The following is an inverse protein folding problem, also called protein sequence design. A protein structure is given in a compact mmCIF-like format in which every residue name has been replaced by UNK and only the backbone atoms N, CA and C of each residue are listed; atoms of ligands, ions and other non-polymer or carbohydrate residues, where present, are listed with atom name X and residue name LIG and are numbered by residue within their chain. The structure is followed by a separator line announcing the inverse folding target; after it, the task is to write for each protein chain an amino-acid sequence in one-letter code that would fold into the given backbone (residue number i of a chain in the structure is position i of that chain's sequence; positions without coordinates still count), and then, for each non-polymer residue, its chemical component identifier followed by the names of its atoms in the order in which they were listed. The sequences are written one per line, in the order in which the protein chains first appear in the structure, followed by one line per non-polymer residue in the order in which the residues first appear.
data_IF_892908820367
#
_entry.id   IF_892908820367
#
_cell.length_a   1.000
_cell.length_b   1.000
_cell.length_c   1.000
_cell.angle_alpha   90.00
_cell.angle_beta   90.00
_cell.angle_gamma   90.00
#
_symmetry.space_group_name_H-M   'P 1'
#
loop_
_entity.id
_entity.type
_entity.pdbx_description
1 polymer ?
#
# COMPACT_ATOMS: atom_id res chain seq x y z
N UNK A 1 41.38 -10.49 48.17
CA UNK A 1 41.05 -10.75 46.84
C UNK A 1 40.95 -9.59 46.30
N UNK A 2 41.80 -8.91 45.35
CA UNK A 2 41.51 -7.25 44.73
C UNK A 2 41.12 -7.46 43.60
N UNK A 3 39.46 -6.96 43.89
CA UNK A 3 38.79 -6.80 42.45
C UNK A 3 39.44 -5.94 41.43
N UNK A 4 39.99 -6.20 40.53
CA UNK A 4 40.59 -5.44 39.22
C UNK A 4 39.28 -4.74 38.32
N UNK A 5 38.75 -3.78 38.45
CA UNK A 5 37.77 -3.39 38.19
C UNK A 5 38.19 -2.40 36.74
N UNK A 6 38.18 -2.85 36.03
CA UNK A 6 38.46 -2.64 34.29
C UNK A 6 37.18 -1.50 34.00
N UNK A 7 37.48 -0.18 34.29
CA UNK A 7 37.32 1.08 33.38
C UNK A 7 37.10 1.25 32.34
N UNK A 8 36.38 1.23 31.35
CA UNK A 8 36.48 1.55 29.73
C UNK A 8 36.62 2.60 30.01
N UNK A 9 37.66 3.06 28.83
CA UNK A 9 38.49 4.28 28.09
C UNK A 9 37.57 5.61 27.45
N UNK A 10 37.02 6.51 27.45
CA UNK A 10 36.70 7.05 26.45
C UNK A 10 36.87 6.86 25.06
N UNK A 11 38.19 7.02 24.80
CA UNK A 11 38.21 6.29 23.20
C UNK A 11 37.79 5.01 22.65
N UNK A 12 37.28 4.05 23.63
CA UNK A 12 36.68 3.11 23.46
C UNK A 12 35.03 3.26 23.30
N UNK A 13 34.85 3.88 24.07
CA UNK A 13 33.04 5.00 24.28
C UNK A 13 32.70 5.50 22.82
N UNK A 14 33.81 6.12 22.36
CA UNK A 14 33.86 7.10 21.06
C UNK A 14 33.83 6.13 19.91
N UNK A 15 34.41 5.40 19.97
CA UNK A 15 35.02 4.47 18.51
C UNK A 15 33.50 3.75 18.42
N UNK A 16 32.52 3.31 19.65
CA UNK A 16 31.96 2.59 19.36
C UNK A 16 30.21 3.43 19.02
N UNK A 17 30.51 4.41 19.29
CA UNK A 17 29.27 5.77 18.77
C UNK A 17 29.64 5.97 17.91
N UNK A 18 30.89 6.44 17.41
CA UNK A 18 31.04 6.31 16.05
C UNK A 18 30.53 5.55 14.65
N UNK A 19 30.96 4.30 15.06
CA UNK A 19 30.35 3.20 14.38
C UNK A 19 28.99 2.81 14.21
N UNK A 20 28.59 2.84 15.30
CA UNK A 20 26.83 2.97 15.58
C UNK A 20 26.30 3.98 14.56
N UNK A 21 26.66 5.47 14.68
CA UNK A 21 26.63 6.32 13.72
C UNK A 21 26.45 6.01 12.31
N UNK A 22 27.50 5.50 12.21
CA UNK A 22 27.78 4.89 10.55
C UNK A 22 26.86 4.01 9.97
N UNK A 23 26.62 2.88 10.52
CA UNK A 23 26.02 1.78 10.72
C UNK A 23 24.06 2.74 10.58
N UNK A 24 24.16 2.79 11.42
CA UNK A 24 22.34 3.66 11.54
C UNK A 24 22.18 4.63 10.52
N UNK A 25 23.34 5.34 9.88
CA UNK A 25 22.80 6.47 9.34
C UNK A 25 22.52 5.79 7.52
N UNK A 26 22.75 4.45 7.13
CA UNK A 26 22.29 3.77 5.87
C UNK A 26 21.40 2.56 6.61
N UNK A 27 21.42 1.88 7.74
CA UNK A 27 20.85 1.45 8.01
C UNK A 27 18.61 1.73 8.30
N UNK A 28 18.76 2.69 8.86
CA UNK A 28 17.44 3.39 9.24
C UNK A 28 16.68 4.00 7.77
N UNK A 29 17.04 4.22 6.82
CA UNK A 29 16.18 4.61 5.63
C UNK A 29 15.76 3.20 4.75
N UNK A 30 16.93 2.32 4.57
CA UNK A 30 16.47 0.45 4.04
C UNK A 30 15.25 0.32 5.24
N UNK A 31 15.26 0.40 6.46
CA UNK A 31 14.58 -0.32 7.46
C UNK A 31 13.19 0.30 7.24
N UNK A 32 12.81 1.65 6.96
CA UNK A 32 11.45 2.40 6.77
C UNK A 32 10.76 1.83 5.00
N UNK A 33 11.85 1.58 4.46
CA UNK A 33 11.37 1.49 3.01
C UNK A 33 10.79 0.15 3.33
N UNK A 34 11.76 -0.89 3.86
CA UNK A 34 10.70 -2.12 4.39
C UNK A 34 9.72 -2.46 4.92
N UNK A 35 9.31 -1.74 5.75
CA UNK A 35 8.51 -1.34 6.50
C UNK A 35 7.20 -1.00 5.95
N UNK A 36 7.03 0.67 5.03
CA UNK A 36 5.81 0.82 4.12
C UNK A 36 6.25 -0.31 2.96
N UNK A 37 7.04 -1.34 2.70
CA UNK A 37 6.65 -2.15 1.53
C UNK A 37 5.25 -3.45 2.74
N UNK A 38 5.87 -3.50 4.05
CA UNK A 38 5.04 -4.36 4.38
C UNK A 38 3.75 -4.07 4.92
N UNK A 39 3.91 -2.98 5.31
CA UNK A 39 2.27 -2.02 5.02
C UNK A 39 1.47 -2.05 3.42
N UNK A 40 2.38 -2.27 2.42
CA UNK A 40 1.33 -2.14 1.31
C UNK A 40 0.93 -3.74 1.19
N UNK A 41 1.86 -4.58 1.66
CA UNK A 41 1.08 -5.67 0.78
C UNK A 41 -0.20 -5.91 2.24
N UNK A 42 0.11 -5.58 3.28
CA UNK A 42 -1.13 -5.63 4.87
C UNK A 42 -2.58 -5.42 3.87
N UNK A 43 -2.08 -3.86 3.69
CA UNK A 43 -3.13 -3.43 2.38
C UNK A 43 -3.66 -3.96 0.79
N UNK A 44 -2.91 -4.92 0.66
CA UNK A 44 -3.35 -5.56 -0.65
C UNK A 44 -4.22 -7.05 -0.56
N UNK A 45 -3.48 -7.28 0.97
CA UNK A 45 -4.69 -8.42 1.60
C UNK A 45 -6.06 -8.30 1.74
N UNK A 46 -6.07 -6.81 2.61
CA UNK A 46 -7.00 -6.33 3.43
C UNK A 46 -7.86 -6.07 1.52
N UNK A 47 -7.28 -5.52 0.59
CA UNK A 47 -8.03 -4.99 -0.55
C UNK A 47 -8.58 -5.97 -1.07
N UNK A 48 -7.70 -7.30 -1.24
CA UNK A 48 -8.56 -8.79 -2.33
C UNK A 48 -9.59 -8.90 -1.13
N UNK A 49 -9.51 -9.15 -0.11
CA UNK A 49 -10.49 -9.72 0.86
C UNK A 49 -11.40 -8.62 0.57
N UNK A 50 -12.33 -7.98 0.93
CA UNK A 50 -13.05 -7.18 0.28
C UNK A 50 -13.68 -6.94 -1.10
N UNK A 51 -12.80 -6.99 -1.87
CA UNK A 51 -12.98 -7.06 -3.51
C UNK A 51 -13.90 -8.60 -4.05
N UNK A 52 -12.75 -9.61 -2.89
CA UNK A 52 -13.71 -10.68 -3.21
C UNK A 52 -14.87 -10.95 -2.60
N UNK A 53 -15.22 -10.59 -1.38
CA UNK A 53 -16.43 -10.41 -0.99
C UNK A 53 -17.71 -9.33 -1.67
N UNK A 54 -17.22 -8.23 -1.75
CA UNK A 54 -17.28 -7.46 -2.87
C UNK A 54 -18.23 -7.67 -4.08
N UNK A 55 -17.39 -8.92 -4.71
CA UNK A 55 -18.10 -10.00 -5.67
C UNK A 55 -18.81 -10.80 -5.16
N UNK A 56 -18.79 -11.40 -4.33
CA UNK A 56 -20.01 -12.18 -3.60
C UNK A 56 -21.35 -11.76 -3.57
N UNK A 57 -20.96 -10.61 -2.92
CA UNK A 57 -22.29 -9.46 -2.56
C UNK A 57 -23.26 -9.43 -4.00
N UNK A 58 -21.99 -9.01 -4.80
CA UNK A 58 -22.62 -8.76 -6.60
C UNK A 58 -23.42 -9.57 -6.95
N UNK A 59 -22.75 -11.01 -7.07
CA UNK A 59 -23.14 -12.09 -7.49
C UNK A 59 -24.73 -12.37 -7.03
N UNK A 60 -25.37 -12.52 -5.27
CA UNK A 60 -26.18 -12.64 -4.49
C UNK A 60 -27.55 -11.65 -4.93
N UNK A 61 -26.69 -10.39 -4.96
CA UNK A 61 -27.42 -9.22 -4.98
C UNK A 61 -27.91 -8.25 -5.99
N UNK A 62 -27.48 -8.47 -7.47
CA UNK A 62 -27.31 -7.79 -8.58
C UNK A 62 -26.79 -6.51 -8.47
N UNK A 63 -26.70 -5.78 -7.12
CA UNK A 63 -26.47 -4.65 -6.76
C UNK A 63 -24.79 -4.62 -6.07
N UNK A 64 -23.96 -3.40 -6.24
CA UNK A 64 -22.90 -3.07 -5.78
C UNK A 64 -22.65 -2.57 -3.99
N UNK A 65 -22.14 -3.07 -3.32
CA UNK A 65 -21.68 -3.05 -1.94
C UNK A 65 -21.73 -1.60 -1.44
N UNK A 66 -21.95 -0.57 -1.09
CA UNK A 66 -22.03 1.01 -0.52
C UNK A 66 -20.63 1.10 0.45
N UNK A 67 -20.92 -0.01 1.18
CA UNK A 67 -19.58 -0.08 2.71
C UNK A 67 -19.27 -0.89 2.72
N UNK A 68 -19.05 -1.52 4.20
CA UNK A 68 -18.37 -3.09 4.63
C UNK A 68 -19.48 -3.40 4.94
N UNK A 69 -20.99 -2.49 5.26
CA UNK A 69 -21.92 -3.13 5.83
C UNK A 69 -22.48 -4.39 4.77
N UNK A 70 -22.92 -5.71 4.74
CA UNK A 70 -23.92 -6.21 3.92
C UNK A 70 -22.77 -7.48 3.47
N UNK A 71 -21.01 -7.06 3.60
CA UNK A 71 -19.79 -7.63 3.19
C UNK A 71 -19.72 -9.04 4.09
N UNK A 72 -19.31 -10.19 3.72
CA UNK A 72 -19.08 -11.62 4.61
C UNK A 72 -18.07 -11.39 5.05
N UNK A 73 -17.13 -10.15 5.41
CA UNK A 73 -15.83 -10.20 5.94
C UNK A 73 -16.28 -8.50 7.12
N UNK A 74 -14.64 -8.73 7.93
CA UNK A 74 -15.06 -8.22 9.60
C UNK A 74 -13.80 -7.55 9.58
N UNK A 75 -13.82 -6.53 9.90
CA UNK A 75 -12.75 -5.21 10.42
C UNK A 75 -12.93 -4.82 11.80
N UNK A 76 -11.81 -5.42 12.27
CA UNK A 76 -11.88 -4.62 14.14
C UNK A 76 -12.29 -3.19 14.08
N UNK A 77 -11.38 -2.81 13.21
CA UNK A 77 -11.05 -1.14 13.59
C UNK A 77 -11.47 -0.41 12.44
N UNK A 78 -12.95 -0.98 12.25
CA UNK A 78 -13.63 -0.42 10.74
C UNK A 78 -14.45 0.10 11.01
N UNK A 79 -15.23 1.03 10.86
CA UNK A 79 -17.08 1.62 10.91
C UNK A 79 -17.35 0.87 9.52
N UNK A 80 -18.27 0.06 9.99
CA UNK A 80 -18.74 -0.88 8.77
C UNK A 80 -19.66 -0.50 7.86
N UNK A 81 -20.35 0.46 8.45
CA UNK A 81 -21.58 1.74 7.61
C UNK A 81 -20.87 2.77 6.46
N UNK A 82 -19.40 3.36 7.18
CA UNK A 82 -18.40 3.89 6.40
C UNK A 82 -18.56 3.33 5.26
N UNK A 83 -18.66 4.59 3.78
CA UNK A 83 -17.87 3.90 2.08
C UNK A 83 -16.75 4.16 2.33
N UNK A 84 -16.18 4.76 3.35
CA UNK A 84 -14.62 5.11 3.11
C UNK A 84 -14.49 4.30 4.20
N UNK A 85 -13.87 3.33 4.99
CA UNK A 85 -13.72 2.85 5.96
C UNK A 85 -12.08 3.03 6.45
N UNK A 86 -11.24 2.93 7.48
CA UNK A 86 -10.33 3.38 7.87
C UNK A 86 -9.92 1.55 8.57
N UNK A 87 -8.58 1.13 7.44
CA UNK A 87 -8.12 -0.16 8.16
C UNK A 87 -6.74 -0.22 8.46
N UNK A 88 -6.34 0.33 9.34
CA UNK A 88 -4.56 0.61 10.27
C UNK A 88 -4.35 1.80 8.93
N UNK A 89 -3.50 1.80 8.38
CA UNK A 89 -2.68 3.35 7.69
C UNK A 89 -3.18 3.38 6.48
N UNK A 90 -4.55 2.57 6.27
CA UNK A 90 -5.50 2.86 4.43
C UNK A 90 -6.77 3.17 4.67
N UNK A 91 -7.32 3.74 3.95
CA UNK A 91 -8.40 4.37 3.26
C UNK A 91 -8.88 3.67 2.21
N UNK A 92 -10.12 2.62 2.31
CA UNK A 92 -10.69 1.89 1.78
C UNK A 92 -11.79 2.29 1.09
N UNK A 93 -12.04 2.91 -0.24
CA UNK A 93 -13.10 3.12 -1.24
C UNK A 93 -13.78 2.35 -1.45
N UNK A 94 -14.99 2.28 -1.51
CA UNK A 94 -15.70 1.11 -2.21
C UNK A 94 -16.75 2.00 -3.24
N UNK A 95 -16.24 1.22 -4.28
CA UNK A 95 -16.88 2.12 -5.48
C UNK A 95 -17.53 0.69 -6.43
N UNK A 96 -19.18 1.54 -7.40
CA UNK A 96 -19.21 0.68 -8.38
C UNK A 96 -18.03 -0.37 -9.30
N UNK A 97 -17.43 0.34 -10.29
CA UNK A 97 -16.48 0.22 -10.89
C UNK A 97 -15.17 -0.32 -9.93
N UNK A 98 -14.82 -0.05 -8.74
CA UNK A 98 -12.99 -0.25 -8.55
C UNK A 98 -13.47 -0.64 -7.00
N UNK A 99 -12.55 -0.99 -6.14
CA UNK A 99 -12.37 -0.71 -4.78
C UNK A 99 -10.68 -0.28 -4.73
N UNK A 100 -10.62 0.61 -3.87
CA UNK A 100 -9.08 0.97 -3.94
C UNK A 100 -8.76 1.17 -1.96
N UNK A 101 -7.70 1.17 -1.84
CA UNK A 101 -6.96 1.36 -0.54
C UNK A 101 -5.83 2.42 -1.14
N UNK A 102 -6.13 3.77 -0.18
CA UNK A 102 -5.29 4.72 -0.63
C UNK A 102 -4.48 4.70 1.07
N UNK A 103 -3.26 4.95 0.84
CA UNK A 103 -2.42 5.06 2.18
C UNK A 103 -3.11 6.55 2.84
N UNK A 104 -2.93 6.65 4.23
CA UNK A 104 -3.73 8.01 4.76
C UNK A 104 -2.70 8.51 5.56
N UNK A 105 -2.11 9.73 5.02
CA UNK A 105 -0.79 10.44 5.87
C UNK A 105 -1.19 11.78 6.84
N UNK A 106 -1.84 10.93 7.97
CA UNK A 106 -2.13 12.04 8.65
C UNK A 106 -3.61 13.23 8.28
N UNK A 107 -3.37 13.14 6.99
CA UNK A 107 -4.83 14.19 6.96
C UNK A 107 -5.91 13.35 5.99
N UNK A 108 -7.50 14.12 6.40
CA UNK A 108 -8.79 13.52 6.12
C UNK A 108 -8.95 13.52 4.81
N UNK A 109 -7.87 13.72 3.93
CA UNK A 109 -8.60 13.18 2.45
C UNK A 109 -6.80 13.27 1.54
N UNK A 110 -6.23 12.15 1.77
CA UNK A 110 -5.19 11.14 0.93
C UNK A 110 -5.67 11.41 -0.16
N UNK A 111 -5.41 11.80 -0.94
CA UNK A 111 -5.33 11.44 -2.59
C UNK A 111 -4.49 10.81 -3.57
N UNK A 112 -4.10 9.95 -4.17
CA UNK A 112 -3.06 9.02 -4.69
C UNK A 112 -2.11 10.41 -5.48
N UNK A 113 -2.55 11.57 -5.77
CA UNK A 113 -1.90 12.99 -5.37
C UNK A 113 -0.49 12.78 -4.72
N UNK A 114 -0.87 12.84 -3.32
CA UNK A 114 0.03 13.08 -2.18
C UNK A 114 1.04 11.59 -1.50
N UNK A 115 -0.17 10.09 -2.11
CA UNK A 115 0.48 9.34 -1.33
C UNK A 115 0.35 8.43 -2.49
N UNK A 116 -0.19 6.97 -2.07
CA UNK A 116 0.02 5.91 -3.37
C UNK A 116 -1.75 5.20 -2.89
N UNK A 117 -2.18 4.91 -4.11
CA UNK A 117 -3.52 3.87 -4.29
C UNK A 117 -3.34 2.73 -4.91
N UNK A 118 -3.39 1.90 -3.79
CA UNK A 118 -4.01 0.15 -4.55
C UNK A 118 -5.37 0.13 -5.32
N UNK A 119 -5.57 -0.32 -5.98
CA UNK A 119 -7.09 -0.75 -6.96
C UNK A 119 -7.20 -1.45 -7.47
N UNK A 120 -8.31 -2.57 -7.10
CA UNK A 120 -8.27 -3.60 -8.44
C UNK A 120 -9.56 -3.16 -8.82
N UNK A 121 -10.06 -3.16 -9.78
CA UNK A 121 -10.95 -3.01 -10.76
C UNK A 121 -11.92 -4.30 -11.63
N UNK A 122 -13.09 -4.06 -11.08
CA UNK A 122 -13.76 -5.26 -12.27
C UNK A 122 -13.61 -4.85 -13.15
N UNK A 123 -13.64 -4.25 -13.83
CA UNK A 123 -13.55 -4.57 -15.23
C UNK A 123 -12.68 -3.02 -16.05
N UNK A 124 -11.66 -3.09 -16.92
CA UNK A 124 -10.52 -2.01 -17.48
C UNK A 124 -10.40 -2.29 -19.00
N UNK A 125 -10.20 -1.28 -19.33
CA UNK A 125 -10.14 -1.58 -20.80
C UNK A 125 -8.95 -0.75 -21.17
N UNK A 126 -7.88 -1.45 -21.65
CA UNK A 126 -6.23 -0.72 -22.11
C UNK A 126 -5.78 -1.32 -23.35
N UNK A 127 -5.52 -0.24 -24.00
CA UNK A 127 -5.01 -0.45 -25.50
C UNK A 127 -6.55 -1.07 -25.94
N UNK A 128 -7.60 -1.50 -26.47
CA UNK A 128 -8.59 -1.80 -26.87
C UNK A 128 -8.78 -3.27 -26.04
N UNK A 129 -8.15 -3.91 -25.02
CA UNK A 129 -8.00 -5.18 -24.68
C UNK A 129 -8.94 -5.24 -23.45
N UNK A 130 -10.46 -5.57 -22.84
CA UNK A 130 -10.40 -5.95 -21.75
C UNK A 130 -10.06 -6.60 -20.64
N UNK A 131 -9.43 -6.40 -19.76
CA UNK A 131 -9.12 -7.13 -18.12
C UNK A 131 -10.44 -6.86 -17.31
N UNK A 132 -10.06 -8.11 -16.81
CA UNK A 132 -11.37 -8.44 -15.48
C UNK A 132 -10.29 -8.77 -13.93
N UNK A 133 -11.10 -8.17 -12.75
CA UNK A 133 -10.19 -8.29 -11.82
C UNK A 133 -8.62 -7.63 -11.63
N UNK A 134 -8.43 -6.68 -12.20
CA UNK A 134 -7.09 -5.41 -12.51
C UNK A 134 -7.04 -5.23 -11.22
N UNK A 135 -5.37 -5.60 -10.54
CA UNK A 135 -4.74 -4.70 -9.80
C UNK A 135 -3.92 -3.78 -10.55
N UNK A 136 -3.83 -2.64 -9.76
CA UNK A 136 -2.49 -1.31 -9.89
C UNK A 136 -2.67 -0.49 -8.86
N UNK A 137 -0.96 -0.26 -8.61
CA UNK A 137 -0.78 1.11 -8.35
C UNK A 137 -0.85 2.14 -8.55
N UNK A 138 -1.37 3.14 -7.84
CA UNK A 138 -1.50 4.60 -8.65
C UNK A 138 -0.57 5.92 -7.79
N UNK A 139 0.32 6.34 -8.19
CA UNK A 139 0.97 7.75 -7.19
C UNK A 139 1.58 8.50 -8.11
N UNK A 140 0.75 9.37 -7.76
CA UNK A 140 1.44 11.05 -8.07
C UNK A 140 2.73 11.48 -6.94
N UNK A 141 3.15 10.84 -6.21
CA UNK A 141 4.71 11.35 -5.28
C UNK A 141 5.62 10.36 -5.59
N UNK A 142 6.50 11.25 -6.31
CA UNK A 142 8.09 10.53 -6.56
C UNK A 142 8.65 9.80 -5.27
N UNK A 143 7.99 10.35 -4.12
CA UNK A 143 8.27 9.92 -2.54
C UNK A 143 7.76 8.55 -2.35
N UNK A 144 6.70 8.11 -3.26
CA UNK A 144 5.80 6.69 -2.94
C UNK A 144 6.44 5.43 -4.02
N UNK A 145 6.75 6.24 -4.52
CA UNK A 145 6.95 5.49 -6.35
C UNK A 145 7.65 4.10 -6.89
N UNK A 146 8.69 4.08 -5.48
CA UNK A 146 9.34 2.90 -5.46
C UNK A 146 8.33 1.60 -4.48
N UNK A 147 7.10 2.38 -3.74
CA UNK A 147 6.19 1.27 -3.21
C UNK A 147 6.02 0.31 -4.52
N UNK A 148 5.11 1.54 -5.29
CA UNK A 148 4.15 0.76 -6.42
C UNK A 148 5.45 0.04 -7.57
N UNK A 149 6.50 0.65 -7.58
CA UNK A 149 7.37 -0.33 -8.65
C UNK A 149 7.80 -1.60 -8.01
N UNK A 150 7.95 -1.60 -6.71
CA UNK A 150 8.32 -2.72 -5.78
C UNK A 150 7.14 -4.14 -6.23
N UNK A 151 6.28 -3.64 -6.03
CA UNK A 151 4.92 -3.96 -6.30
C UNK A 151 4.24 -4.61 -7.82
N UNK A 152 4.77 -3.82 -8.25
CA UNK A 152 4.55 -4.29 -9.99
C UNK A 152 5.28 -5.14 -10.53
N UNK A 153 5.12 -6.00 -11.14
CA UNK A 153 5.38 -7.38 -11.83
C UNK A 153 5.89 -7.17 -13.29
N UNK A 154 5.23 -6.23 -13.38
CA UNK A 154 4.88 -5.63 -15.11
C UNK A 154 4.83 -4.57 -15.83
N UNK A 155 5.00 -3.78 -16.31
CA UNK A 155 5.52 -2.16 -16.91
C UNK A 155 4.66 -1.23 -15.85
N UNK A 156 5.60 0.18 -15.95
CA UNK A 156 5.00 1.01 -15.84
C UNK A 156 4.12 1.75 -17.34
N UNK A 157 2.96 1.65 -17.10
CA UNK A 157 2.16 2.31 -18.11
C UNK A 157 2.46 3.84 -18.32
N UNK A 158 3.29 4.38 -18.77
CA UNK A 158 3.13 5.88 -18.86
C UNK A 158 2.27 7.25 -18.95
N UNK A 159 1.09 6.62 -19.06
CA UNK A 159 -0.15 6.99 -19.67
C UNK A 159 -0.47 7.73 -18.26
N UNK A 160 0.29 9.26 -17.85
CA UNK A 160 0.37 10.18 -17.15
C UNK A 160 -1.62 10.58 -17.38
N UNK A 161 -2.51 9.89 -16.64
CA UNK A 161 -3.40 10.66 -16.34
C UNK A 161 -3.36 11.57 -15.54
N UNK A 162 -3.84 12.73 -15.80
CA UNK A 162 -3.45 14.39 -15.08
C UNK A 162 -2.89 14.19 -13.90
N UNK A 163 -2.70 13.59 -12.98
CA UNK A 163 -2.36 13.43 -11.74
C UNK A 163 -2.42 11.91 -11.57
N UNK A 164 -1.02 11.36 -11.47
CA UNK A 164 -0.37 9.90 -11.44
C UNK A 164 0.57 9.16 -12.26
N UNK A 165 1.66 8.37 -11.87
CA UNK A 165 1.66 7.38 -12.98
C UNK A 165 0.80 5.87 -12.47
N UNK A 166 0.84 5.32 -12.91
CA UNK A 166 0.12 4.12 -12.96
C UNK A 166 1.07 2.39 -13.15
N UNK A 167 1.02 1.83 -11.83
CA UNK A 167 1.69 0.40 -11.81
C UNK A 167 0.74 -0.81 -12.13
N UNK A 168 0.55 -1.24 -13.24
CA UNK A 168 0.05 -2.79 -12.93
C UNK A 168 0.63 -3.99 -12.55
N UNK A 169 -0.27 -4.45 -11.30
CA UNK A 169 0.49 -5.52 -10.45
C UNK A 169 -0.05 -6.70 -10.63
N UNK A 170 -0.14 -7.31 -12.50
CA UNK A 170 -1.02 -8.65 -12.84
C UNK A 170 -0.51 -8.76 -14.08
N UNK A 171 0.19 -10.16 -13.51
CA UNK A 171 0.52 -10.30 -15.50
C UNK A 171 0.05 -10.80 -16.73
N UNK A 172 -1.18 -10.09 -16.21
CA UNK A 172 -2.33 -9.82 -17.48
C UNK A 172 -1.89 -8.97 -18.24
N UNK A 173 -1.38 -8.00 -17.81
CA UNK A 173 -1.36 -6.72 -18.92
C UNK A 173 0.44 -6.27 -19.58
N UNK A 174 0.14 -7.31 -20.80
CA UNK A 174 1.33 -6.85 -21.77
C UNK A 174 1.91 -5.59 -21.93
N UNK A 175 2.69 -4.84 -21.86
CA UNK A 175 3.31 -3.91 -21.98
C UNK A 175 4.18 -3.97 -23.31
N UNK A 176 3.68 -3.30 -24.07
CA UNK A 176 4.38 -3.29 -26.11
C UNK A 176 5.19 -1.86 -25.84
#
# INVERSE_FOLDING_TARGET
MKKNNFGFTLIELLAVVLMIGILTSVALPQYRRSVQRAEAMEALVNLKTIFDSAKRYRAANSDTPGSLKGLDVQFFDADPNSSDPIIGNFRYAIKPTHIGACRVDGKAHSTYTDTYCLVMMYKETINGTTYRDLLKCNTGSEKWKYVCESLAQSCTNGNTAKSGTTYYISDKVVCD
#
